data_IF_279802704182
#
_entry.id   IF_279802704182
#
_cell.length_a   1.000
_cell.length_b   1.000
_cell.length_c   1.000
_cell.angle_alpha   90.00
_cell.angle_beta   90.00
_cell.angle_gamma   90.00
#
_symmetry.space_group_name_H-M   'P 1'
#
loop_
_entity.id
_entity.type
_entity.pdbx_description
1 polymer ?
#
# COMPACT_ATOMS: atom_id res chain seq x y z
N UNK A 1 14.31 25.80 -7.64
CA UNK A 1 12.99 26.79 -7.49
C UNK A 1 12.72 25.78 -5.89
N UNK A 2 12.35 27.20 -5.52
CA UNK A 2 12.24 27.07 -3.63
C UNK A 2 10.85 26.15 -3.35
N UNK A 3 11.29 25.28 -2.85
CA UNK A 3 9.97 24.18 -1.73
C UNK A 3 9.86 25.22 -0.19
N UNK A 4 11.28 26.03 0.15
CA UNK A 4 11.13 26.44 1.29
C UNK A 4 10.60 27.71 2.19
N UNK A 5 9.47 28.56 0.67
CA UNK A 5 8.87 29.77 1.07
C UNK A 5 7.19 29.06 1.19
N UNK A 6 6.45 27.82 0.85
CA UNK A 6 5.70 27.66 1.31
C UNK A 6 5.36 27.03 2.76
N UNK A 7 6.14 27.01 3.52
CA UNK A 7 6.40 26.34 4.80
C UNK A 7 6.33 27.29 5.78
N UNK A 8 6.71 28.61 4.85
CA UNK A 8 6.84 29.62 6.16
C UNK A 8 5.90 30.51 6.32
N UNK A 9 4.87 30.28 5.48
CA UNK A 9 3.50 31.30 5.54
C UNK A 9 2.48 30.84 6.17
N UNK A 10 2.63 28.93 6.17
CA UNK A 10 1.07 28.91 7.09
C UNK A 10 1.78 28.98 8.30
N UNK A 11 2.64 28.81 9.10
CA UNK A 11 3.04 29.56 10.44
C UNK A 11 2.98 30.63 10.72
N UNK A 12 2.64 31.69 9.51
CA UNK A 12 2.72 33.23 10.05
C UNK A 12 1.36 33.59 10.43
N UNK A 13 0.37 33.10 9.61
CA UNK A 13 -1.31 32.99 9.15
C UNK A 13 -1.63 32.77 10.86
N UNK A 14 -1.36 31.87 11.78
CA UNK A 14 -2.04 30.84 12.89
C UNK A 14 -1.34 31.72 13.89
N UNK A 15 -0.45 32.88 14.04
CA UNK A 15 -0.21 33.60 15.16
C UNK A 15 -0.53 34.88 15.28
N UNK A 16 -1.30 35.25 13.76
CA UNK A 16 -2.30 35.91 13.84
C UNK A 16 -3.47 35.89 14.74
N UNK A 17 -4.12 35.19 14.48
CA UNK A 17 -5.71 34.94 14.65
C UNK A 17 -5.52 34.61 15.89
N UNK A 18 -4.55 34.15 16.96
CA UNK A 18 -4.32 34.27 18.50
C UNK A 18 -4.41 35.75 19.18
N UNK A 19 -4.08 37.00 18.31
CA UNK A 19 -3.71 37.92 19.22
C UNK A 19 -4.91 38.90 19.50
N UNK A 20 -5.81 38.49 18.35
CA UNK A 20 -6.78 39.62 18.61
C UNK A 20 -7.84 39.47 19.01
N UNK A 21 -7.78 38.31 20.22
CA UNK A 21 -9.11 38.17 21.29
C UNK A 21 -9.22 38.42 22.29
N UNK A 22 -8.29 39.56 22.56
CA UNK A 22 -7.70 40.30 24.11
C UNK A 22 -7.82 41.89 24.30
N UNK A 23 -8.93 42.38 23.21
CA UNK A 23 -9.19 43.45 23.07
C UNK A 23 -10.62 44.04 22.68
N UNK A 24 -11.75 43.33 23.48
CA UNK A 24 -13.24 43.80 23.21
C UNK A 24 -13.30 43.49 24.71
N UNK A 25 -13.77 44.62 25.20
CA UNK A 25 -14.52 44.53 26.23
C UNK A 25 -15.89 44.62 26.67
N UNK A 26 -16.95 44.39 27.25
CA UNK A 26 -18.28 43.79 26.95
C UNK A 26 -19.33 45.24 26.54
N UNK A 27 -19.65 45.09 25.82
CA UNK A 27 -20.25 46.27 25.12
C UNK A 27 -21.72 45.42 24.35
N UNK A 28 -22.66 44.89 24.89
CA UNK A 28 -24.16 44.31 23.84
C UNK A 28 -24.13 43.94 22.88
N UNK A 29 -23.63 42.53 22.81
CA UNK A 29 -24.02 41.42 21.89
C UNK A 29 -25.31 41.01 21.95
N UNK A 30 -26.27 41.18 20.65
CA UNK A 30 -27.50 40.57 20.31
C UNK A 30 -27.17 39.21 19.94
N UNK A 31 -27.93 38.24 20.41
CA UNK A 31 -28.17 36.96 20.45
C UNK A 31 -28.32 36.02 19.25
N UNK A 32 -28.47 36.97 18.21
CA UNK A 32 -29.72 36.48 17.58
C UNK A 32 -28.72 36.33 15.84
N UNK A 33 -27.32 37.17 15.66
CA UNK A 33 -26.81 37.16 13.88
C UNK A 33 -25.15 36.89 14.32
N UNK A 34 -24.88 35.84 13.30
CA UNK A 34 -23.16 36.08 13.91
C UNK A 34 -23.19 37.44 12.88
N UNK A 35 -21.87 37.90 13.32
CA UNK A 35 -21.21 38.96 13.11
C UNK A 35 -20.58 38.32 11.54
N UNK A 36 -20.49 39.25 10.64
CA UNK A 36 -19.95 39.36 9.12
C UNK A 36 -18.00 38.93 9.25
N UNK A 37 -17.55 39.03 10.32
CA UNK A 37 -16.64 38.49 11.16
C UNK A 37 -16.56 36.71 10.95
N UNK A 38 -17.24 36.38 11.59
CA UNK A 38 -17.49 35.14 12.04
C UNK A 38 -17.55 34.38 10.65
N UNK A 39 -18.70 34.92 9.82
CA UNK A 39 -19.10 34.51 7.99
C UNK A 39 -17.75 34.17 7.46
N UNK A 40 -17.02 35.26 7.17
CA UNK A 40 -15.24 35.20 6.94
C UNK A 40 -14.70 34.29 7.38
N UNK A 41 -14.32 33.83 8.81
CA UNK A 41 -13.41 32.82 9.23
C UNK A 41 -14.10 31.69 8.50
N UNK A 42 -15.60 31.24 8.67
CA UNK A 42 -15.94 29.95 8.27
C UNK A 42 -16.05 30.16 6.68
N UNK A 43 -16.41 31.53 5.73
CA UNK A 43 -15.99 30.87 4.41
C UNK A 43 -14.15 30.59 4.15
N UNK A 44 -13.24 31.18 4.90
CA UNK A 44 -11.48 30.97 5.06
C UNK A 44 -11.52 29.80 5.18
N UNK A 45 -12.15 28.95 6.07
CA UNK A 45 -11.85 27.74 6.85
C UNK A 45 -12.53 26.90 5.89
N UNK A 46 -13.49 26.78 5.23
CA UNK A 46 -13.88 26.14 3.86
C UNK A 46 -12.68 26.10 2.62
N UNK A 47 -12.58 26.93 2.27
CA UNK A 47 -11.80 27.28 1.00
C UNK A 47 -10.31 26.60 1.79
N UNK A 48 -9.79 26.47 2.83
CA UNK A 48 -8.53 25.81 3.27
C UNK A 48 -9.29 24.43 3.73
N UNK A 49 -10.22 23.63 3.47
CA UNK A 49 -10.85 22.61 3.78
C UNK A 49 -10.77 21.94 1.87
N UNK A 50 -11.03 23.09 1.26
CA UNK A 50 -11.35 22.51 -0.04
C UNK A 50 -10.18 22.25 -0.82
N UNK A 51 -8.84 23.87 -0.35
CA UNK A 51 -7.38 23.32 -0.92
C UNK A 51 -7.08 22.47 -0.60
N UNK A 52 -7.53 21.34 0.47
CA UNK A 52 -6.79 20.09 0.84
C UNK A 52 -7.50 18.84 0.42
N UNK A 53 -8.35 18.86 -0.21
CA UNK A 53 -9.73 18.28 -0.64
C UNK A 53 -9.00 17.99 -2.12
N UNK A 54 -8.64 19.22 -2.75
CA UNK A 54 -8.18 18.82 -4.40
C UNK A 54 -7.11 18.21 -4.49
N UNK A 55 -6.02 18.22 -3.44
CA UNK A 55 -5.32 17.39 -3.74
C UNK A 55 -4.63 15.79 -3.76
N UNK A 56 -5.98 15.38 -3.53
CA UNK A 56 -5.79 13.64 -3.11
C UNK A 56 -6.96 13.37 -3.85
N UNK A 57 -7.67 13.88 -4.85
CA UNK A 57 -8.18 13.41 -6.52
C UNK A 57 -6.78 13.55 -7.14
N UNK A 58 -6.00 13.09 -7.48
CA UNK A 58 -4.98 12.43 -8.52
C UNK A 58 -5.68 11.30 -9.00
N UNK A 59 -6.71 11.39 -9.86
CA UNK A 59 -6.76 10.44 -10.81
C UNK A 59 -5.67 9.46 -10.99
N UNK A 60 -6.03 8.41 -11.28
CA UNK A 60 -4.52 7.06 -11.15
C UNK A 60 -4.22 7.67 -12.72
N UNK A 61 -2.69 8.07 -12.72
CA UNK A 61 -2.14 8.99 -13.73
C UNK A 61 -2.93 7.75 -15.21
N UNK A 62 -2.91 8.15 -16.21
CA UNK A 62 -3.20 7.23 -17.50
C UNK A 62 -2.08 6.55 -17.75
N UNK A 63 -1.89 5.14 -17.49
CA UNK A 63 -1.25 4.46 -18.03
C UNK A 63 0.06 5.33 -19.10
N UNK A 64 1.16 5.44 -18.57
CA UNK A 64 1.91 5.76 -20.12
C UNK A 64 2.75 4.56 -20.74
N UNK A 65 2.94 4.39 -21.76
CA UNK A 65 3.52 3.84 -22.77
C UNK A 65 4.75 2.97 -21.86
N UNK A 66 5.42 3.53 -21.03
CA UNK A 66 6.09 2.80 -20.13
C UNK A 66 5.84 1.91 -18.82
N UNK A 67 4.66 1.54 -19.26
CA UNK A 67 3.83 0.62 -18.23
C UNK A 67 3.88 -0.90 -18.89
N UNK A 68 4.50 -0.86 -20.39
CA UNK A 68 4.43 -1.94 -21.32
C UNK A 68 6.03 -2.21 -21.63
N UNK A 69 6.89 -1.65 -21.00
CA UNK A 69 8.34 -2.26 -20.78
C UNK A 69 8.14 -4.05 -20.20
N UNK A 70 9.03 -4.97 -20.78
CA UNK A 70 9.08 -6.08 -19.97
C UNK A 70 8.92 -5.99 -18.69
N UNK A 71 8.46 -6.30 -17.76
CA UNK A 71 9.39 -6.22 -16.35
C UNK A 71 9.96 -7.83 -16.22
N UNK A 72 11.49 -7.22 -15.88
CA UNK A 72 12.27 -7.80 -16.14
C UNK A 72 11.79 -9.48 -15.42
N UNK A 73 11.89 -10.56 -16.24
CA UNK A 73 11.47 -11.62 -15.85
C UNK A 73 12.44 -12.67 -14.37
N UNK A 74 11.79 -13.26 -13.81
CA UNK A 74 13.24 -14.36 -12.69
C UNK A 74 13.74 -15.35 -13.77
N UNK A 75 15.01 -14.79 -13.62
CA UNK A 75 16.12 -16.07 -14.35
C UNK A 75 15.66 -17.69 -13.86
N UNK A 76 15.28 -18.76 -14.64
CA UNK A 76 15.04 -20.18 -14.04
C UNK A 76 15.94 -20.54 -13.47
N UNK A 77 17.30 -19.94 -13.45
CA UNK A 77 18.55 -20.95 -12.77
C UNK A 77 18.84 -20.08 -11.45
N UNK A 78 17.87 -18.41 -11.17
CA UNK A 78 17.60 -17.81 -9.88
C UNK A 78 16.97 -18.71 -9.27
N UNK A 79 15.47 -18.72 -10.01
CA UNK A 79 14.73 -19.91 -9.36
C UNK A 79 14.77 -21.05 -8.48
N UNK A 80 16.12 -22.16 -9.12
CA UNK A 80 16.41 -23.23 -8.93
C UNK A 80 17.38 -23.06 -7.94
N UNK A 81 18.52 -22.06 -7.63
CA UNK A 81 19.48 -21.38 -6.37
C UNK A 81 18.64 -21.36 -5.49
N UNK A 82 17.06 -20.18 -5.66
CA UNK A 82 16.42 -20.07 -4.05
C UNK A 82 16.00 -21.27 -3.53
N UNK A 83 15.33 -22.03 -4.89
CA UNK A 83 14.74 -23.32 -4.40
C UNK A 83 15.49 -24.49 -3.64
N UNK A 84 17.13 -24.29 -3.75
CA UNK A 84 17.67 -25.12 -3.00
C UNK A 84 17.87 -24.55 -1.33
N UNK A 85 18.05 -22.87 -1.30
CA UNK A 85 17.92 -22.53 -0.74
C UNK A 85 16.65 -22.86 0.41
N UNK A 86 15.48 -23.24 0.35
CA UNK A 86 14.52 -23.73 0.83
C UNK A 86 13.95 -24.92 1.02
N UNK A 87 15.46 -25.38 1.07
CA UNK A 87 15.40 -27.10 1.62
C UNK A 87 15.27 -28.21 0.41
N UNK A 88 14.51 -29.05 0.83
CA UNK A 88 14.26 -30.42 -0.15
C UNK A 88 12.71 -30.41 -0.21
N UNK A 89 12.16 -31.35 -1.13
CA UNK A 89 10.80 -31.90 -1.74
C UNK A 89 10.08 -31.44 -2.01
N UNK A 90 8.73 -31.38 -2.47
CA UNK A 90 7.73 -30.92 -3.62
C UNK A 90 7.67 -29.65 -3.33
N UNK A 91 7.34 -28.88 -4.03
CA UNK A 91 6.54 -27.83 -3.77
C UNK A 91 5.35 -27.11 -3.05
N UNK A 92 5.05 -28.68 -2.47
CA UNK A 92 3.84 -28.50 -1.12
C UNK A 92 4.74 -28.81 -0.08
N UNK A 93 5.82 -29.41 -0.13
CA UNK A 93 6.58 -29.41 1.22
C UNK A 93 6.52 -28.74 2.36
N UNK A 94 6.54 -28.68 3.63
CA UNK A 94 6.71 -27.58 4.86
C UNK A 94 7.97 -27.20 5.00
N UNK A 95 8.44 -26.36 4.93
CA UNK A 95 9.76 -25.49 5.53
C UNK A 95 9.95 -24.33 6.13
N UNK A 96 10.98 -24.00 6.99
CA UNK A 96 11.16 -22.56 7.75
C UNK A 96 10.24 -21.68 6.53
N UNK A 97 9.39 -20.96 7.38
CA UNK A 97 8.78 -19.51 7.00
C UNK A 97 10.04 -18.78 7.34
N UNK A 98 10.19 -17.90 5.86
CA UNK A 98 11.43 -16.81 5.78
C UNK A 98 11.21 -15.78 6.51
N UNK A 99 9.91 -15.86 6.62
CA UNK A 99 9.64 -14.57 7.97
C UNK A 99 9.93 -14.62 9.44
N UNK A 100 9.43 -15.85 9.71
CA UNK A 100 9.49 -16.29 11.08
C UNK A 100 10.12 -17.74 11.51
N UNK A 101 10.95 -18.25 11.47
CA UNK A 101 11.15 -20.03 11.55
C UNK A 101 10.75 -20.74 12.39
N UNK A 102 9.81 -19.98 13.35
CA UNK A 102 9.14 -21.15 14.20
C UNK A 102 7.70 -21.78 13.37
N UNK A 103 7.27 -20.80 12.82
CA UNK A 103 6.33 -21.40 11.66
C UNK A 103 6.58 -21.81 10.13
N UNK A 104 5.75 -22.58 9.51
CA UNK A 104 5.99 -23.45 8.34
C UNK A 104 5.56 -22.59 7.17
N UNK A 105 5.51 -22.60 6.06
CA UNK A 105 5.26 -22.62 4.71
C UNK A 105 5.44 -23.67 3.85
N UNK A 106 4.68 -23.35 2.46
CA UNK A 106 5.30 -24.60 1.49
C UNK A 106 6.37 -24.12 1.07
N UNK A 107 7.30 -24.88 0.30
CA UNK A 107 8.36 -25.06 -0.52
C UNK A 107 8.45 -23.90 -1.24
N UNK A 108 7.08 -23.63 -2.21
CA UNK A 108 6.64 -23.02 -3.11
C UNK A 108 6.85 -21.80 -2.81
N UNK A 109 6.12 -21.41 -1.68
CA UNK A 109 5.77 -20.21 -1.31
C UNK A 109 7.27 -19.06 -0.87
N UNK A 110 8.02 -20.13 -0.13
CA UNK A 110 9.78 -20.15 0.41
C UNK A 110 10.43 -19.37 -0.81
N UNK A 111 10.75 -20.31 -2.07
CA UNK A 111 10.55 -19.87 -3.19
C UNK A 111 10.39 -18.67 -3.73
N UNK A 112 8.84 -18.49 -4.01
CA UNK A 112 8.13 -16.65 -4.54
C UNK A 112 8.34 -15.99 -3.50
N UNK A 113 8.08 -15.85 -2.09
CA UNK A 113 9.12 -15.12 -1.57
C UNK A 113 10.54 -14.27 -1.74
N UNK A 114 11.30 -15.46 -1.48
CA UNK A 114 12.60 -15.32 -1.61
C UNK A 114 12.78 -14.58 -3.29
N UNK A 115 12.38 -14.95 -4.28
CA UNK A 115 12.39 -14.34 -5.28
C UNK A 115 11.82 -13.30 -5.31
N UNK A 116 10.99 -12.78 -4.81
CA UNK A 116 10.34 -11.64 -4.67
C UNK A 116 11.01 -10.81 -3.64
N UNK A 117 11.60 -11.50 -2.62
CA UNK A 117 12.32 -10.75 -2.09
C UNK A 117 13.59 -10.21 -2.37
N UNK A 118 14.27 -10.57 -3.23
CA UNK A 118 15.58 -10.50 -4.28
C UNK A 118 15.37 -9.40 -5.02
N UNK A 119 14.30 -9.39 -5.72
CA UNK A 119 13.45 -8.27 -6.92
C UNK A 119 13.33 -7.26 -5.69
N UNK A 120 13.17 -7.09 -5.05
CA UNK A 120 12.70 -5.85 -3.67
C UNK A 120 13.84 -5.09 -3.38
N UNK A 121 14.67 -5.99 -3.07
CA UNK A 121 16.05 -6.05 -2.63
C UNK A 121 16.92 -4.98 -3.88
N UNK A 122 17.14 -5.54 -5.32
CA UNK A 122 17.69 -4.93 -6.32
C UNK A 122 16.87 -3.76 -6.69
N UNK A 123 15.54 -3.52 -6.28
CA UNK A 123 14.85 -2.49 -6.59
C UNK A 123 14.86 -1.59 -5.11
N UNK A 124 15.40 -1.50 -4.36
CA UNK A 124 15.84 -0.60 -3.73
C UNK A 124 14.20 -0.66 -2.48
N UNK A 125 13.39 -1.41 -2.84
CA UNK A 125 12.44 -1.71 -1.75
C UNK A 125 12.82 -1.97 -0.14
N UNK A 126 12.46 -1.21 0.53
CA UNK A 126 12.39 -1.78 2.35
C UNK A 126 11.44 -2.30 2.78
N UNK A 127 11.02 -3.38 2.95
CA UNK A 127 10.15 -3.94 3.79
C UNK A 127 9.75 -2.54 5.17
N UNK A 128 8.89 -2.45 5.10
CA UNK A 128 8.35 -2.10 7.28
C UNK A 128 8.30 -3.23 7.74
N UNK A 129 8.61 -2.99 9.12
CA UNK A 129 8.53 -4.11 10.36
C UNK A 129 6.93 -4.77 10.02
N UNK A 130 6.90 -6.50 9.84
CA UNK A 130 5.29 -7.42 9.68
C UNK A 130 5.24 -7.75 8.72
N UNK A 131 6.31 -8.30 7.94
CA UNK A 131 6.03 -9.30 7.23
C UNK A 131 5.53 -10.68 7.97
N UNK A 132 4.36 -11.07 7.19
CA UNK A 132 4.04 -12.48 7.76
C UNK A 132 3.44 -13.34 6.05
N UNK A 133 3.98 -14.32 6.58
CA UNK A 133 3.94 -15.62 5.76
C UNK A 133 2.50 -16.39 6.34
N UNK A 134 3.33 -17.32 7.29
CA UNK A 134 2.39 -17.95 8.18
C UNK A 134 1.41 -17.06 9.00
N UNK A 135 0.42 -17.12 9.36
CA UNK A 135 -0.20 -16.66 10.42
C UNK A 135 -1.35 -17.67 11.24
N UNK A 136 -1.00 -17.88 12.63
CA UNK A 136 -2.14 -18.99 13.17
C UNK A 136 -3.23 -18.33 13.57
N UNK A 137 -4.19 -17.83 12.69
CA UNK A 137 -5.85 -17.74 13.04
C UNK A 137 -6.42 -18.57 12.92
N UNK A 138 -7.33 -18.65 14.14
CA UNK A 138 -8.31 -19.75 13.81
C UNK A 138 -9.32 -19.82 12.03
N UNK A 139 -8.89 -20.57 11.22
CA UNK A 139 -9.74 -20.94 10.06
C UNK A 139 -8.71 -21.27 9.11
N UNK A 140 -9.45 -21.92 7.52
CA UNK A 140 -8.98 -21.76 6.47
C UNK A 140 -8.41 -20.48 5.69
N UNK A 141 -7.30 -20.32 5.96
CA UNK A 141 -7.13 -19.06 5.04
C UNK A 141 -5.87 -19.58 4.43
N UNK A 142 -5.08 -18.47 3.43
CA UNK A 142 -3.77 -18.85 2.83
C UNK A 142 -2.46 -18.94 3.80
N UNK A 143 -2.47 -17.84 4.27
CA UNK A 143 -1.90 -17.90 5.78
C UNK A 143 -1.37 -19.01 6.48
N UNK A 144 -2.75 -19.64 6.96
CA UNK A 144 -2.48 -20.59 7.85
C UNK A 144 -1.63 -21.84 6.94
N UNK A 145 -2.60 -22.01 5.44
CA UNK A 145 -2.24 -22.84 4.50
C UNK A 145 -0.73 -22.96 4.63
N UNK A 146 0.30 -21.80 4.59
CA UNK A 146 1.38 -21.51 4.37
C UNK A 146 1.54 -21.32 3.14
N UNK A 147 0.98 -20.80 2.54
CA UNK A 147 0.83 -20.42 0.69
C UNK A 147 0.30 -18.86 0.64
N UNK A 148 0.76 -17.95 1.28
CA UNK A 148 0.53 -16.60 1.17
C UNK A 148 1.69 -15.48 2.03
N UNK A 149 1.87 -14.64 1.45
CA UNK A 149 2.18 -13.77 2.43
C UNK A 149 2.04 -12.53 2.20
N UNK A 150 1.94 -11.65 3.36
CA UNK A 150 2.11 -10.05 3.56
C UNK A 150 3.37 -9.50 3.37
N UNK A 151 3.28 -8.67 2.25
CA UNK A 151 4.73 -7.75 1.88
C UNK A 151 4.52 -6.46 2.60
N UNK A 152 4.97 -6.27 3.84
CA UNK A 152 4.26 -4.98 4.50
C UNK A 152 5.17 -3.71 4.03
N UNK A 153 4.13 -2.75 3.24
CA UNK A 153 5.20 -1.16 2.97
C UNK A 153 5.10 -0.17 4.05
N UNK A 154 4.17 -0.06 4.32
CA UNK A 154 3.40 0.91 5.51
C UNK A 154 3.16 -0.03 6.64
N UNK A 155 4.30 0.71 8.24
CA UNK A 155 3.74 0.12 9.40
C UNK A 155 2.14 0.53 9.73
N UNK A 156 1.40 -0.26 10.60
CA UNK A 156 0.39 0.58 11.32
C UNK A 156 -1.03 0.97 10.53
N UNK A 157 -1.11 0.71 9.54
CA UNK A 157 -2.14 0.50 8.59
C UNK A 157 -2.10 1.99 7.78
N UNK A 158 -1.63 2.42 7.81
CA UNK A 158 -1.72 3.99 6.88
C UNK A 158 -1.62 3.61 5.32
N UNK A 159 -1.92 4.02 4.41
CA UNK A 159 -2.28 3.43 2.97
C UNK A 159 -1.01 4.14 2.52
N UNK A 160 -0.71 3.19 1.42
CA UNK A 160 1.23 4.01 0.80
C UNK A 160 0.67 5.20 0.13
N UNK A 161 1.54 5.47 0.24
CA UNK A 161 1.42 7.21 -0.65
C UNK A 161 2.41 7.21 -1.24
N UNK A 162 2.86 8.34 -2.24
CA UNK A 162 4.11 9.28 -2.81
C UNK A 162 5.06 7.81 -3.23
N UNK A 163 6.27 7.81 -3.03
CA UNK A 163 7.03 6.92 -3.39
C UNK A 163 7.14 5.32 -3.27
N UNK A 164 6.36 4.94 -1.70
CA UNK A 164 5.64 3.52 -1.56
C UNK A 164 5.05 3.22 -2.02
N UNK A 165 3.72 3.83 -2.76
CA UNK A 165 2.77 3.06 -3.97
C UNK A 165 3.36 3.25 -5.08
N UNK A 166 4.61 4.04 -5.85
CA UNK A 166 5.07 3.68 -6.75
C UNK A 166 5.97 2.40 -6.47
N UNK A 167 6.99 2.23 -5.89
CA UNK A 167 7.65 0.95 -5.75
C UNK A 167 6.59 -0.10 -5.63
N UNK A 168 5.33 -0.03 -4.87
CA UNK A 168 4.62 -1.12 -4.50
C UNK A 168 3.69 -1.30 -5.99
N UNK A 169 3.33 -0.23 -6.74
CA UNK A 169 2.88 -0.63 -8.23
C UNK A 169 3.81 -1.15 -9.12
N UNK A 170 5.37 -0.85 -9.03
CA UNK A 170 6.15 -1.63 -9.56
C UNK A 170 6.43 -3.11 -9.33
N UNK A 171 6.45 -3.41 -8.19
CA UNK A 171 6.33 -4.46 -7.69
C UNK A 171 5.24 -5.62 -8.14
N UNK A 172 4.16 -5.16 -8.03
CA UNK A 172 2.63 -5.76 -8.16
C UNK A 172 3.04 -5.68 -9.86
N UNK A 173 3.32 -5.04 -11.02
CA UNK A 173 3.60 -4.90 -12.17
C UNK A 173 4.06 -6.40 -12.01
N UNK A 174 5.93 -6.32 -11.76
CA UNK A 174 6.91 -7.54 -11.62
C UNK A 174 5.91 -9.22 -10.89
N UNK A 175 4.91 -8.79 -10.10
CA UNK A 175 4.90 -9.94 -9.68
C UNK A 175 3.69 -10.61 -10.68
N UNK A 176 2.76 -9.40 -11.15
CA UNK A 176 2.16 -9.68 -12.47
C UNK A 176 2.32 -10.96 -13.80
N UNK A 177 3.52 -10.24 -14.11
CA UNK A 177 4.20 -10.49 -15.37
C UNK A 177 5.14 -11.79 -15.03
N UNK A 178 5.54 -12.39 -13.70
CA UNK A 178 6.09 -13.38 -13.88
C UNK A 178 5.51 -14.63 -12.65
N UNK A 179 4.01 -14.24 -12.83
CA UNK A 179 2.91 -15.31 -12.15
C UNK A 179 2.89 -16.56 -12.59
N UNK A 180 3.88 -17.23 -13.62
CA UNK A 180 3.89 -18.60 -14.22
C UNK A 180 4.83 -19.17 -13.61
N UNK A 181 5.66 -18.44 -13.63
CA UNK A 181 7.24 -18.96 -13.24
C UNK A 181 7.22 -18.89 -11.86
N UNK A 182 6.50 -18.16 -10.49
CA UNK A 182 6.17 -18.10 -9.45
C UNK A 182 5.11 -18.63 -9.13
N UNK A 183 4.46 -19.49 -10.41
CA UNK A 183 3.19 -20.40 -9.72
C UNK A 183 2.35 -19.53 -8.46
N UNK A 184 1.60 -18.48 -8.91
CA UNK A 184 0.52 -17.79 -8.43
C UNK A 184 -0.30 -17.64 -8.67
N UNK A 185 -0.98 -18.21 -7.32
CA UNK A 185 -2.58 -18.09 -7.30
C UNK A 185 -3.05 -16.59 -7.39
N UNK A 186 -2.66 -15.76 -6.94
CA UNK A 186 -3.12 -14.01 -6.77
C UNK A 186 -1.97 -13.52 -5.97
N UNK A 187 -2.10 -11.91 -6.39
CA UNK A 187 -1.50 -10.81 -6.15
C UNK A 187 -3.04 -10.06 -5.45
N UNK A 188 -2.87 -9.46 -4.72
CA UNK A 188 -3.78 -8.34 -4.07
C UNK A 188 -2.89 -6.96 -3.70
N UNK A 189 -3.40 -6.00 -4.45
CA UNK A 189 -2.65 -4.67 -4.01
C UNK A 189 -4.00 -3.41 -4.67
N UNK A 190 -3.70 -2.69 -3.73
CA UNK A 190 -4.52 -1.29 -3.55
C UNK A 190 -6.17 -1.40 -3.93
N UNK A 191 -6.35 -2.57 -3.18
CA UNK A 191 -7.93 -3.18 -3.15
C UNK A 191 -8.38 -3.91 -4.52
N UNK A 192 -7.39 -4.19 -5.10
CA UNK A 192 -7.54 -5.01 -6.30
C UNK A 192 -7.36 -6.32 -5.74
N UNK A 193 -7.33 -7.44 -7.06
CA UNK A 193 -7.28 -9.06 -6.83
C UNK A 193 -6.32 -8.99 -8.57
N UNK A 194 -5.94 -9.63 -8.56
CA UNK A 194 -4.73 -9.92 -10.04
C UNK A 194 -4.73 -11.35 -9.82
N UNK A 195 -5.59 -12.36 -10.51
CA UNK A 195 -5.35 -13.20 -10.70
C UNK A 195 -5.53 -14.16 -11.88
N UNK A 196 -5.62 -15.94 -12.27
CA UNK A 196 -5.97 -16.74 -13.64
C UNK A 196 -7.47 -16.05 -13.80
N UNK A 197 -8.31 -15.34 -13.48
CA UNK A 197 -9.75 -14.75 -13.50
C UNK A 197 -9.55 -13.60 -14.21
N UNK A 198 -8.59 -12.62 -14.09
CA UNK A 198 -8.57 -11.41 -14.57
C UNK A 198 -7.22 -11.58 -16.29
N UNK A 199 -6.91 -12.92 -16.01
CA UNK A 199 -5.66 -12.87 -17.17
C UNK A 199 -4.98 -12.47 -16.74
N UNK A 200 -4.22 -12.16 -15.33
CA UNK A 200 -3.13 -11.17 -15.29
C UNK A 200 -2.76 -10.09 -15.46
N UNK A 201 -4.06 -9.41 -16.11
CA UNK A 201 -4.54 -8.01 -16.38
C UNK A 201 -3.67 -6.78 -15.33
N UNK A 202 -2.78 -6.02 -15.52
CA UNK A 202 -2.76 -5.17 -14.85
C UNK A 202 -3.15 -4.47 -14.37
N UNK A 203 -4.52 -4.23 -14.66
CA UNK A 203 -5.77 -3.81 -14.33
C UNK A 203 -6.44 -4.71 -12.81
N UNK A 204 -6.42 -6.22 -13.01
CA UNK A 204 -6.76 -6.49 -12.22
C UNK A 204 -8.73 -6.60 -12.09
N UNK A 205 -9.25 -7.12 -10.89
CA UNK A 205 -10.73 -7.06 -10.59
C UNK A 205 -10.65 -6.35 -8.92
N UNK A 206 -11.61 -5.44 -9.03
CA UNK A 206 -11.86 -4.80 -7.48
C UNK A 206 -12.33 -5.75 -6.60
N UNK A 207 -11.41 -5.66 -5.57
CA UNK A 207 -11.48 -6.77 -3.90
C UNK A 207 -13.03 -6.37 -3.21
N UNK A 208 -13.72 -7.31 -3.47
CA UNK A 208 -14.97 -7.11 -2.56
C UNK A 208 -14.98 -6.07 -1.75
N UNK A 209 -15.73 -5.24 -1.49
CA UNK A 209 -15.73 -4.50 -0.32
C UNK A 209 -14.41 -3.38 -0.33
N UNK A 210 -13.93 -3.41 -1.22
CA UNK A 210 -12.62 -2.45 -1.36
C UNK A 210 -12.87 -1.27 -2.16
N UNK A 211 -13.85 -1.80 -3.09
CA UNK A 211 -14.45 -0.52 -4.09
C UNK A 211 -14.53 1.04 -3.44
N UNK A 212 -14.61 1.74 -4.50
CA UNK A 212 -14.96 3.17 -4.26
C UNK A 212 -14.12 4.13 -2.90
N UNK A 213 -12.97 3.53 -2.55
CA UNK A 213 -12.36 3.94 -1.20
C UNK A 213 -12.91 3.27 0.23
N UNK A 214 -14.02 2.39 -0.14
CA UNK A 214 -14.48 1.69 0.79
C UNK A 214 -13.70 0.43 1.78
N UNK A 215 -13.83 0.49 2.95
CA UNK A 215 -12.72 -0.89 3.70
C UNK A 215 -12.08 -0.16 4.22
N UNK A 216 -11.08 -0.96 5.32
CA UNK A 216 -10.26 -0.51 5.76
C UNK A 216 -8.33 -1.01 4.93
N UNK A 217 -7.45 0.47 5.28
CA UNK A 217 -6.69 -0.06 4.24
C UNK A 217 -5.75 -1.19 4.47
N UNK A 218 -5.34 -2.22 5.43
CA UNK A 218 -5.07 -3.74 5.63
C UNK A 218 -5.93 -4.68 4.81
N UNK A 219 -7.57 -4.39 5.05
CA UNK A 219 -8.38 -5.84 4.47
C UNK A 219 -8.31 -5.34 2.99
N UNK A 220 -8.31 -4.42 2.05
CA UNK A 220 -8.06 -3.69 1.12
C UNK A 220 -6.52 -3.82 0.53
N UNK A 221 -5.99 -4.63 1.28
CA UNK A 221 -4.52 -4.80 0.87
C UNK A 221 -3.58 -3.09 -0.16
N UNK A 222 -3.65 -1.91 1.31
CA UNK A 222 -3.44 -0.15 0.83
C UNK A 222 -2.08 -0.31 1.13
N UNK A 223 -1.98 -0.55 2.49
CA UNK A 223 -0.77 -0.55 2.95
C UNK A 223 0.55 -2.04 2.87
N UNK A 224 -0.07 -2.67 2.20
CA UNK A 224 1.02 -4.41 2.17
C UNK A 224 0.67 -4.31 0.41
N UNK A 225 1.44 -5.53 -0.10
CA UNK A 225 1.33 -6.59 -1.19
C UNK A 225 0.90 -7.86 -0.30
N UNK A 226 -0.36 -8.52 -0.72
CA UNK A 226 -0.61 -9.95 -0.27
C UNK A 226 -0.55 -10.43 -1.96
N UNK A 227 0.48 -11.95 -1.56
CA UNK A 227 0.60 -12.95 -2.61
C UNK A 227 0.58 -14.33 -1.88
N UNK A 228 -0.37 -15.29 -2.95
CA UNK A 228 -0.87 -16.50 -2.32
C UNK A 228 -0.28 -16.95 -3.77
N UNK A 229 0.77 -18.18 -3.65
CA UNK A 229 0.75 -19.11 -4.56
C UNK A 229 0.04 -20.26 -4.77
N UNK A 230 -0.34 -21.26 -5.44
CA UNK A 230 -1.05 -22.35 -5.84
C UNK A 230 -1.02 -23.23 -4.55
N UNK A 231 -2.05 -23.76 -4.30
CA UNK A 231 -2.05 -24.98 -3.19
C UNK A 231 -1.31 -26.52 -4.38
#
# INVERSE_FOLDING_TARGET
MPRTLARRLVTTVALVVTASAALVGPAFADPGQPTEDVQQVQELAGLLDAAAAEDDQAAAPEATEDDQAPAAEVAEADLEALAASCGSGSDTAKVADPTNSRYKVTRRMCVAYKATEKHAKDKKIRWSKGQHCFRNKDGKNYHYDGVACDLMYVSGGGKATGSTLTKGNNLKKWLVANHKRLKLDHVMWQGRIYSPRTNWSQSGRPQPGCADGKGGNTVCHRDHIHVAVKR
#
